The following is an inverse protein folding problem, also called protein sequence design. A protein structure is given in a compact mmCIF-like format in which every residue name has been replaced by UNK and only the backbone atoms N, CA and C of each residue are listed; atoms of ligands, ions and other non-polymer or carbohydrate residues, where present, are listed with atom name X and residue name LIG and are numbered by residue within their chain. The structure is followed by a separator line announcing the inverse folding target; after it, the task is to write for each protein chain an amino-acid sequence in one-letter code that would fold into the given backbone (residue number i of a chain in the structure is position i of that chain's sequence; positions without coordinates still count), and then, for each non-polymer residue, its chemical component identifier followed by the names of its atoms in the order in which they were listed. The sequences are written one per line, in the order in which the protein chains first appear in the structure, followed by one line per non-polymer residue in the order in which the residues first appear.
data_IF_033156755953
#
_entry.id   IF_033156755953
#
_cell.length_a   1.000
_cell.length_b   1.000
_cell.length_c   1.000
_cell.angle_alpha   90.00
_cell.angle_beta   90.00
_cell.angle_gamma   90.00
#
_symmetry.space_group_name_H-M   'P 1'
#
loop_
_entity.id
_entity.type
_entity.pdbx_description
1 polymer ?
#
# COMPACT_ATOMS: atom_id res chain seq x y z
N UNK A 1 48.45 6.28 -4.50
CA UNK A 1 47.87 6.23 -3.29
C UNK A 1 46.72 6.81 -3.41
N UNK A 2 46.02 6.06 -3.51
CA UNK A 2 44.07 6.41 -3.55
C UNK A 2 43.63 7.34 -2.58
N UNK A 3 42.90 8.21 -2.91
CA UNK A 3 42.08 8.81 -2.01
C UNK A 3 40.61 7.72 -1.32
N UNK A 4 40.85 7.61 -0.21
CA UNK A 4 39.54 6.41 0.28
C UNK A 4 38.48 6.86 -0.20
N UNK A 5 37.71 5.75 -1.04
CA UNK A 5 36.19 6.34 -1.53
C UNK A 5 35.31 6.62 -0.43
N UNK A 6 35.53 6.08 0.72
CA UNK A 6 34.53 5.89 1.42
C UNK A 6 34.65 7.23 1.95
N UNK A 7 35.65 8.63 2.30
CA UNK A 7 35.93 9.32 2.86
C UNK A 7 35.07 10.45 1.77
N UNK A 8 35.16 10.25 0.58
CA UNK A 8 34.66 11.10 -0.27
C UNK A 8 33.02 10.69 -0.36
N UNK A 9 32.34 9.22 -0.19
CA UNK A 9 30.92 9.42 -0.20
C UNK A 9 30.53 9.86 1.09
N UNK A 10 31.32 9.71 2.04
CA UNK A 10 30.76 10.15 3.83
C UNK A 10 30.43 11.69 3.47
N UNK A 11 31.44 12.83 2.85
CA UNK A 11 31.46 14.01 2.57
C UNK A 11 30.41 14.40 1.29
N UNK A 12 29.71 13.52 0.51
CA UNK A 12 28.89 13.51 -0.65
C UNK A 12 27.55 13.74 0.18
N UNK A 13 27.54 12.58 1.23
CA UNK A 13 26.24 12.69 1.57
C UNK A 13 25.97 13.26 2.81
N UNK A 14 27.11 13.61 3.33
CA UNK A 14 27.23 15.01 4.22
C UNK A 14 26.89 16.46 3.59
N UNK A 15 27.15 16.47 2.26
CA UNK A 15 26.57 17.60 1.19
C UNK A 15 25.32 17.54 1.10
N UNK A 16 24.64 15.91 0.69
CA UNK A 16 23.18 16.34 0.47
C UNK A 16 22.72 16.26 1.60
N UNK A 17 22.94 16.12 2.40
CA UNK A 17 21.95 15.73 3.86
C UNK A 17 22.27 17.58 4.11
N UNK A 18 23.30 18.30 3.80
CA UNK A 18 23.41 19.99 4.43
C UNK A 18 22.31 20.56 3.18
N UNK A 19 22.12 19.94 2.14
CA UNK A 19 21.17 20.74 1.03
C UNK A 19 19.95 20.23 0.74
N UNK A 20 19.56 19.13 1.86
CA UNK A 20 18.32 18.65 2.27
C UNK A 20 17.53 18.53 3.60
N UNK A 21 18.13 19.44 4.36
CA UNK A 21 17.21 19.42 5.77
C UNK A 21 15.89 19.73 5.69
N UNK A 22 14.66 18.59 6.14
CA UNK A 22 13.82 18.66 6.03
C UNK A 22 13.43 20.05 6.53
N UNK A 23 12.88 20.99 6.77
CA UNK A 23 12.32 21.68 7.58
C UNK A 23 11.47 21.52 8.78
N UNK A 24 11.41 21.87 9.59
CA UNK A 24 10.44 21.26 10.58
C UNK A 24 8.94 21.21 10.30
N UNK A 25 8.48 21.97 9.62
CA UNK A 25 7.13 21.83 8.89
C UNK A 25 7.39 20.63 8.07
N UNK A 26 8.27 20.38 7.51
CA UNK A 26 8.64 19.35 6.08
C UNK A 26 8.48 17.90 6.83
N UNK A 27 9.12 17.82 8.34
CA UNK A 27 9.38 16.61 8.74
C UNK A 27 8.27 16.31 9.54
N UNK A 28 7.37 17.36 9.95
CA UNK A 28 6.04 16.60 10.69
C UNK A 28 4.63 16.03 9.25
N UNK A 29 5.15 17.03 8.61
CA UNK A 29 4.80 16.57 7.12
C UNK A 29 4.67 14.79 6.65
N UNK A 30 5.91 14.83 6.04
CA UNK A 30 6.28 13.54 6.15
C UNK A 30 6.01 12.29 7.29
N UNK A 31 6.20 12.55 8.53
CA UNK A 31 5.19 11.79 9.48
C UNK A 31 4.07 11.35 9.41
N UNK A 32 2.91 12.54 9.07
CA UNK A 32 1.66 12.50 9.34
C UNK A 32 1.60 11.76 7.73
N UNK A 33 2.25 11.94 6.53
CA UNK A 33 1.65 10.79 5.57
C UNK A 33 2.60 9.60 5.92
N UNK A 34 2.99 9.62 6.61
CA UNK A 34 3.65 7.78 6.71
C UNK A 34 2.64 7.12 7.47
N UNK A 35 2.01 8.28 8.36
CA UNK A 35 0.88 7.58 9.41
C UNK A 35 0.09 7.40 8.40
N UNK A 36 -0.64 8.44 7.57
CA UNK A 36 -1.57 8.11 6.47
C UNK A 36 -1.26 6.79 5.83
N UNK A 37 -0.45 6.66 5.55
CA UNK A 37 -0.41 5.14 4.67
C UNK A 37 0.01 4.07 5.18
N UNK A 38 0.00 4.03 6.63
CA UNK A 38 0.02 3.00 7.69
C UNK A 38 -1.26 2.37 7.97
N UNK A 39 -1.71 3.71 7.89
CA UNK A 39 -3.73 3.30 8.74
C UNK A 39 -4.40 2.69 7.53
N UNK A 40 -3.92 2.97 5.30
CA UNK A 40 -4.47 2.38 4.77
C UNK A 40 -3.72 1.38 4.04
N UNK A 41 -2.86 1.00 4.49
CA UNK A 41 -2.48 -0.58 4.25
C UNK A 41 -2.78 -1.36 5.52
N UNK A 42 -3.46 -0.76 6.50
CA UNK A 42 -4.02 -1.61 7.51
C UNK A 42 -5.19 -1.89 7.47
N UNK A 43 -6.24 -1.10 6.61
CA UNK A 43 -7.53 -0.74 6.14
C UNK A 43 -7.46 -1.98 5.28
N UNK A 44 -6.80 -1.68 4.13
CA UNK A 44 -6.42 -2.30 3.07
C UNK A 44 -6.18 -4.07 3.08
N UNK A 45 -5.34 -4.11 3.61
CA UNK A 45 -5.07 -5.04 4.51
C UNK A 45 -6.50 -5.86 4.48
N UNK A 46 -7.24 -5.44 5.55
CA UNK A 46 -8.57 -6.05 6.29
C UNK A 46 -9.18 -6.42 5.24
N UNK A 47 -9.70 -5.64 3.76
CA UNK A 47 -10.27 -5.54 3.36
C UNK A 47 -9.93 -6.77 1.83
N UNK A 48 -8.94 -6.83 1.86
CA UNK A 48 -8.06 -7.70 1.18
C UNK A 48 -8.84 -9.24 1.90
N UNK A 49 -8.67 -8.93 3.19
CA UNK A 49 -8.01 -10.48 3.52
C UNK A 49 -9.97 -11.00 3.97
N UNK A 50 -11.03 -9.92 3.86
CA UNK A 50 -12.73 -10.09 3.43
C UNK A 50 -12.94 -10.73 2.20
N UNK A 51 -12.22 -9.80 1.50
CA UNK A 51 -12.66 -10.15 -0.10
C UNK A 51 -11.68 -11.36 -0.77
N UNK A 52 -11.19 -12.01 -0.09
CA UNK A 52 -10.27 -12.98 -0.11
C UNK A 52 -11.44 -13.97 0.11
N UNK A 53 -11.57 -14.19 1.52
CA UNK A 53 -12.47 -14.85 1.70
C UNK A 53 -13.68 -15.48 1.39
N UNK A 54 -14.17 -14.08 0.92
CA UNK A 54 -15.56 -13.85 0.15
C UNK A 54 -15.53 -14.12 -1.09
N UNK A 55 -14.79 -14.04 -1.44
CA UNK A 55 -14.47 -15.09 -3.20
C UNK A 55 -13.96 -16.22 -3.32
N UNK A 56 -12.89 -16.96 -2.31
CA UNK A 56 -12.42 -18.15 -1.99
C UNK A 56 -13.83 -18.94 -1.81
N UNK A 57 -14.25 -18.86 -0.77
CA UNK A 57 -15.73 -20.16 -0.24
C UNK A 57 -16.06 -20.02 -1.80
N UNK A 58 -17.11 -19.28 -2.75
CA UNK A 58 -17.75 -19.54 -3.82
C UNK A 58 -17.12 -20.00 -4.80
N UNK A 59 -15.61 -19.30 -5.12
CA UNK A 59 -14.92 -19.73 -6.60
C UNK A 59 -14.62 -20.95 -5.66
N UNK A 60 -14.57 -21.88 -4.66
CA UNK A 60 -14.30 -23.27 -4.45
C UNK A 60 -15.53 -24.31 -4.36
N UNK A 61 -16.46 -23.46 -3.93
CA UNK A 61 -17.92 -24.51 -4.46
C UNK A 61 -18.56 -24.21 -5.84
N UNK A 62 -18.29 -23.02 -6.37
CA UNK A 62 -18.47 -23.10 -7.74
C UNK A 62 -17.82 -24.23 -8.54
N UNK A 63 -16.72 -24.91 -8.26
CA UNK A 63 -16.17 -25.73 -8.98
C UNK A 63 -16.42 -27.72 -9.12
N UNK A 64 -17.16 -27.65 -7.68
CA UNK A 64 -17.72 -28.61 -6.94
C UNK A 64 -18.95 -28.71 -7.45
N UNK A 65 -19.81 -27.77 -7.33
CA UNK A 65 -21.59 -27.81 -7.52
C UNK A 65 -21.61 -27.56 -9.15
N UNK A 66 -20.98 -26.87 -9.96
CA UNK A 66 -21.58 -26.23 -11.21
C UNK A 66 -20.81 -27.22 -11.90
N UNK A 67 -20.61 -28.55 -12.70
CA UNK A 67 -19.93 -28.66 -14.23
C UNK A 67 -19.38 -28.50 -15.11
N UNK A 68 -20.00 -27.42 -15.59
CA UNK A 68 -19.77 -26.37 -16.96
C UNK A 68 -17.96 -25.50 -16.02
N UNK A 69 -17.95 -25.12 -14.38
CA UNK A 69 -17.21 -24.58 -14.06
C UNK A 69 -15.62 -25.43 -13.62
N UNK A 70 -16.67 -27.00 -13.05
CA UNK A 70 -15.48 -27.88 -12.86
C UNK A 70 -14.95 -28.71 -14.23
N UNK A 71 -15.66 -28.27 -15.39
CA UNK A 71 -15.10 -28.42 -16.81
C UNK A 71 -13.89 -27.08 -17.08
N UNK A 72 -14.31 -26.28 -16.74
CA UNK A 72 -14.05 -25.23 -17.34
C UNK A 72 -12.41 -24.22 -16.80
N UNK A 73 -12.68 -24.85 -15.52
CA UNK A 73 -11.93 -23.45 -14.78
C UNK A 73 -10.75 -24.28 -14.09
N UNK A 74 -9.94 -23.92 -14.21
CA UNK A 74 -8.31 -24.20 -14.00
C UNK A 74 -8.18 -23.57 -12.59
N UNK A 75 -6.90 -24.77 -12.02
CA UNK A 75 -6.65 -23.52 -10.52
C UNK A 75 -6.09 -22.42 -10.76
N UNK A 76 -5.23 -22.03 -11.80
CA UNK A 76 -4.50 -20.95 -12.08
C UNK A 76 -5.67 -19.95 -12.24
N UNK A 77 -6.91 -20.48 -13.44
CA UNK A 77 -8.30 -19.28 -13.14
C UNK A 77 -8.83 -18.86 -11.47
N UNK A 78 -8.85 -20.24 -10.88
CA UNK A 78 -9.38 -19.90 -9.54
C UNK A 78 -8.96 -18.82 -9.08
N UNK A 79 -7.38 -18.57 -8.49
CA UNK A 79 -5.92 -18.49 -7.82
C UNK A 79 -6.00 -16.53 -8.55
N UNK A 80 -6.08 -16.46 -9.90
CA UNK A 80 -6.52 -15.60 -10.93
C UNK A 80 -7.79 -14.64 -10.17
N UNK A 81 -8.88 -15.45 -10.29
CA UNK A 81 -9.91 -14.44 -9.37
C UNK A 81 -9.67 -14.20 -7.92
N UNK A 82 -9.46 -15.17 -7.27
CA UNK A 82 -9.20 -14.79 -5.74
C UNK A 82 -8.06 -13.34 -5.45
N UNK A 83 -7.34 -13.46 -6.57
CA UNK A 83 -6.27 -12.66 -5.90
C UNK A 83 -6.46 -11.29 -6.87
N UNK A 84 -7.00 -11.10 -7.67
CA UNK A 84 -7.62 -10.27 -8.05
C UNK A 84 -9.02 -9.27 -7.79
N UNK A 85 -9.69 -9.91 -6.74
CA UNK A 85 -10.36 -9.30 -6.19
C UNK A 85 -9.83 -8.97 -4.42
N UNK A 86 -9.01 -9.91 -4.20
CA UNK A 86 -7.94 -9.33 -3.06
C UNK A 86 -7.37 -7.99 -3.35
N UNK A 87 -6.68 -8.06 -3.96
CA UNK A 87 -5.64 -6.69 -4.54
C UNK A 87 -6.48 -5.68 -5.07
N UNK A 88 -7.71 -5.84 -6.04
CA UNK A 88 -8.16 -4.38 -6.03
C UNK A 88 -9.12 -4.26 -5.12
N UNK A 89 -9.74 -4.84 -3.48
CA UNK A 89 -10.20 -4.64 -2.40
C UNK A 89 -9.37 -3.51 -1.42
N UNK A 90 -7.94 -4.29 -1.49
CA UNK A 90 -6.85 -3.91 -1.04
C UNK A 90 -6.62 -2.10 -1.66
N UNK A 91 -6.40 -1.87 -2.73
CA UNK A 91 -5.90 -0.65 -3.54
C UNK A 91 -6.93 0.38 -3.16
N UNK A 92 -8.78 -0.12 -3.27
CA UNK A 92 -9.88 0.65 -3.38
C UNK A 92 -9.52 1.28 -1.79
N UNK A 93 -9.43 0.31 -0.72
CA UNK A 93 -9.80 0.65 0.23
C UNK A 93 -8.42 1.77 0.85
N UNK A 94 -7.32 1.03 0.63
CA UNK A 94 -6.05 2.31 0.83
C UNK A 94 -6.17 3.13 0.64
N UNK A 95 -6.26 3.66 -0.73
CA UNK A 95 -6.34 4.81 -1.85
C UNK A 95 -7.25 5.77 -0.50
N UNK A 96 -8.76 5.29 -0.30
CA UNK A 96 -10.05 6.28 0.14
C UNK A 96 -9.32 6.03 1.27
N UNK A 97 -8.72 5.71 2.40
CA UNK A 97 -8.44 5.93 4.04
C UNK A 97 -6.79 6.74 3.46
N UNK A 98 -6.09 6.88 2.87
CA UNK A 98 -4.85 7.59 2.50
C UNK A 98 -5.84 9.29 1.98
N UNK A 99 -6.94 8.78 1.30
CA UNK A 99 -7.19 10.14 0.57
C UNK A 99 -8.10 11.10 1.75
N UNK A 100 -8.97 10.56 2.27
CA UNK A 100 -9.31 10.93 3.57
C UNK A 100 -8.30 11.21 4.80
N UNK A 101 -7.12 10.85 5.29
CA UNK A 101 -5.91 11.43 5.44
C UNK A 101 -6.10 12.79 5.35
N UNK A 102 -5.07 12.57 4.27
CA UNK A 102 -5.05 13.39 3.52
C UNK A 102 -5.45 14.59 3.38
N UNK A 103 -7.05 14.60 3.11
CA UNK A 103 -7.96 16.13 3.11
C UNK A 103 -8.03 16.31 4.66
N UNK A 104 -7.96 15.50 5.76
CA UNK A 104 -8.24 15.88 7.22
C UNK A 104 -7.08 17.00 7.62
N UNK A 105 -6.03 16.61 7.46
CA UNK A 105 -4.38 17.50 7.11
C UNK A 105 -4.49 18.53 6.51
N UNK A 106 -5.12 18.47 5.58
CA UNK A 106 -5.15 20.20 4.65
C UNK A 106 -6.60 20.92 5.45
N UNK A 107 -7.64 20.48 5.61
CA UNK A 107 -8.60 21.06 6.80
C UNK A 107 -7.79 21.76 7.86
N UNK A 108 -6.88 21.19 9.03
CA UNK A 108 -6.25 21.47 9.42
C UNK A 108 -5.01 22.71 9.47
N UNK A 109 -4.82 22.94 7.95
CA UNK A 109 -4.07 24.19 7.76
C UNK A 109 -4.53 25.19 7.81
N UNK A 110 -5.62 25.10 6.99
CA UNK A 110 -6.89 26.28 6.79
C UNK A 110 -7.20 26.97 7.97
N UNK A 111 -7.26 26.38 8.92
CA UNK A 111 -7.40 26.66 10.65
C UNK A 111 -6.71 26.98 11.49
N UNK A 112 -5.46 27.41 10.91
CA UNK A 112 -3.81 27.84 11.73
C UNK A 112 -3.79 29.06 11.30
#
# INVERSE_FOLDING_TARGET
MGIPSELRDVWIQRKQSLIIVPSPAEEKRIRQARNCTQEGVRAGAKAASIACVATAVPTLVAVRVIPWAKANLNYTAQALIISAASIASYFITADKTILECARRNAEYKDSS
#
